data_IF_726035444946
#
_entry.id   IF_726035444946
#
_cell.length_a   1.000
_cell.length_b   1.000
_cell.length_c   1.000
_cell.angle_alpha   90.00
_cell.angle_beta   90.00
_cell.angle_gamma   90.00
#
_symmetry.space_group_name_H-M   'P 1'
#
loop_
_entity.id
_entity.type
_entity.pdbx_description
1 polymer ?
#
# COMPACT_ATOMS: atom_id res chain seq x y z
N UNK A 1 -7.75 -19.06 -23.73
CA UNK A 1 -7.99 -18.73 -22.01
C UNK A 1 -6.58 -19.14 -21.00
N UNK A 2 -5.88 -18.20 -21.12
CA UNK A 2 -4.23 -17.87 -20.26
C UNK A 2 -5.18 -19.40 -19.76
N UNK A 3 -4.22 -20.48 -19.03
CA UNK A 3 -4.14 -21.16 -17.50
C UNK A 3 -3.68 -20.04 -16.39
N UNK A 4 -4.65 -19.60 -15.47
CA UNK A 4 -3.83 -19.24 -14.09
C UNK A 4 -3.51 -20.14 -13.39
N UNK A 5 -2.47 -20.12 -12.69
CA UNK A 5 -1.88 -20.64 -11.71
C UNK A 5 -2.37 -19.88 -10.47
N UNK A 6 -3.67 -20.21 -9.46
CA UNK A 6 -4.20 -19.47 -8.94
C UNK A 6 -3.05 -19.84 -7.61
N UNK A 7 -2.45 -20.83 -7.41
CA UNK A 7 -1.28 -21.71 -6.25
C UNK A 7 -0.39 -20.35 -5.99
N UNK A 8 0.46 -20.33 -7.36
CA UNK A 8 1.71 -19.42 -7.38
C UNK A 8 1.19 -17.74 -7.50
N UNK A 9 -0.22 -17.72 -7.95
CA UNK A 9 -0.80 -16.36 -7.63
C UNK A 9 -1.11 -16.16 -6.13
N UNK A 10 -1.32 -16.83 -5.19
CA UNK A 10 -1.35 -17.04 -3.85
C UNK A 10 0.21 -16.48 -2.93
N UNK A 11 1.19 -17.08 -3.91
CA UNK A 11 2.62 -17.09 -3.12
C UNK A 11 3.18 -15.71 -3.40
N UNK A 12 3.09 -15.26 -4.75
CA UNK A 12 3.43 -13.88 -5.09
C UNK A 12 2.87 -12.71 -4.32
N UNK A 13 1.44 -12.79 -4.15
CA UNK A 13 0.29 -11.99 -3.11
C UNK A 13 1.29 -11.71 -2.12
N UNK A 14 1.52 -13.23 -1.26
CA UNK A 14 2.41 -13.38 -0.07
C UNK A 14 3.31 -12.80 -0.10
N UNK A 15 4.68 -13.04 -1.17
CA UNK A 15 5.72 -12.30 -0.90
C UNK A 15 5.81 -10.84 -1.54
N UNK A 16 4.75 -10.59 -2.33
CA UNK A 16 4.72 -8.50 -1.57
C UNK A 16 4.40 -8.55 -0.38
N UNK A 17 3.74 -8.87 0.22
CA UNK A 17 3.83 -8.20 1.90
C UNK A 17 4.54 -8.67 2.64
N UNK A 18 5.30 -9.51 2.28
CA UNK A 18 6.59 -10.28 2.87
C UNK A 18 7.71 -9.05 2.67
N UNK A 19 7.75 -8.87 1.63
CA UNK A 19 8.78 -7.79 0.69
C UNK A 19 8.35 -6.53 1.62
N UNK A 20 7.59 -5.94 1.83
CA UNK A 20 6.90 -4.68 2.34
C UNK A 20 7.72 -4.57 3.54
N UNK A 21 7.27 -5.81 4.58
CA UNK A 21 7.85 -5.95 6.30
C UNK A 21 9.18 -6.20 6.06
N UNK A 22 9.94 -6.55 5.05
CA UNK A 22 11.41 -7.27 5.14
C UNK A 22 12.07 -5.53 4.74
N UNK A 23 11.24 -4.68 4.37
CA UNK A 23 11.41 -3.10 3.59
C UNK A 23 12.68 -3.27 2.30
N UNK A 24 12.64 -4.63 1.61
CA UNK A 24 13.53 -4.89 0.72
C UNK A 24 12.80 -4.27 -0.68
N UNK A 25 13.78 -2.73 -0.69
CA UNK A 25 13.92 -2.25 -2.08
C UNK A 25 13.67 -3.21 -3.53
N UNK A 26 15.24 -4.12 -3.93
CA UNK A 26 15.55 -4.99 -4.86
C UNK A 26 14.83 -5.69 -4.81
N UNK A 27 14.34 -6.54 -4.18
CA UNK A 27 12.70 -7.50 -4.13
C UNK A 27 11.54 -6.90 -4.54
N UNK A 28 11.33 -5.88 -4.13
CA UNK A 28 10.78 -5.12 -5.02
C UNK A 28 10.29 -4.79 -6.52
N UNK A 29 11.54 -4.42 -6.15
CA UNK A 29 11.93 -4.09 -7.98
C UNK A 29 11.75 -4.89 -8.65
N UNK A 30 12.18 -6.47 -8.53
CA UNK A 30 11.89 -7.46 -9.22
C UNK A 30 10.76 -7.97 -9.45
N UNK A 31 10.20 -8.08 -7.99
CA UNK A 31 8.41 -8.74 -8.09
C UNK A 31 7.46 -7.68 -8.59
N UNK A 32 7.81 -6.68 -8.88
CA UNK A 32 6.56 -5.69 -9.70
C UNK A 32 6.91 -5.74 -11.22
N UNK A 33 5.55 -5.74 -12.21
CA UNK A 33 5.62 -5.90 -13.58
C UNK A 33 6.05 -4.27 -13.89
N UNK A 34 6.84 -3.88 -15.51
CA UNK A 34 6.86 -2.64 -15.76
C UNK A 34 5.67 -1.18 -15.58
N UNK A 35 4.46 -2.00 -16.36
CA UNK A 35 3.11 -1.60 -15.99
C UNK A 35 2.15 -1.74 -14.51
N UNK A 36 3.55 -1.67 -13.55
CA UNK A 36 2.65 -1.45 -12.11
C UNK A 36 2.04 -0.26 -11.62
N UNK A 37 0.96 -0.48 -11.35
CA UNK A 37 -0.01 0.67 -10.73
C UNK A 37 0.09 -0.03 -9.25
N UNK A 38 -0.16 1.26 -8.27
CA UNK A 38 -0.67 1.22 -7.08
C UNK A 38 -1.99 2.32 -7.11
N UNK A 39 -2.67 1.65 -6.49
CA UNK A 39 -4.30 2.48 -6.01
C UNK A 39 -4.22 2.38 -4.87
N UNK A 40 -4.13 3.80 -3.92
CA UNK A 40 -4.64 3.88 -2.62
C UNK A 40 -6.33 4.09 -2.54
N UNK A 41 -6.71 3.36 -0.92
CA UNK A 41 -8.14 4.07 -0.82
C UNK A 41 -9.15 4.89 -1.76
N UNK A 42 -10.14 4.62 -1.87
CA UNK A 42 -11.06 5.77 -2.97
C UNK A 42 -10.98 5.98 -3.99
N UNK A 43 -9.86 5.55 -4.64
CA UNK A 43 -9.28 5.47 -6.44
C UNK A 43 -10.33 4.60 -7.06
N UNK A 44 -10.97 4.65 -8.53
CA UNK A 44 -11.56 3.98 -9.51
C UNK A 44 -10.20 3.65 -10.27
N UNK A 45 -10.43 2.03 -10.44
CA UNK A 45 -9.69 1.23 -11.31
C UNK A 45 -8.92 2.09 -12.52
N UNK A 46 -9.74 2.46 -12.90
CA UNK A 46 -9.86 3.27 -14.46
C UNK A 46 -10.61 4.95 -14.20
N UNK A 47 -9.47 5.58 -15.44
CA UNK A 47 -10.29 7.11 -15.43
C UNK A 47 -8.91 8.06 -14.36
N UNK A 48 -9.35 9.35 -14.53
CA UNK A 48 -8.30 10.65 -13.97
C UNK A 48 -7.59 9.96 -12.85
N UNK A 49 -6.63 10.44 -12.52
CA UNK A 49 -6.22 10.37 -11.22
C UNK A 49 -6.90 11.30 -9.74
N UNK A 50 -7.68 11.24 -9.90
CA UNK A 50 -9.13 12.21 -8.99
C UNK A 50 -9.22 11.08 -7.71
N UNK A 51 -9.22 11.61 -6.79
CA UNK A 51 -10.27 10.82 -5.69
C UNK A 51 -11.69 10.99 -5.85
N UNK A 52 -12.08 10.07 -5.91
CA UNK A 52 -13.62 9.64 -5.79
C UNK A 52 -14.22 10.75 -4.54
N UNK A 53 -15.26 11.72 -5.42
CA UNK A 53 -15.89 12.30 -3.74
C UNK A 53 -16.30 11.40 -2.88
N UNK A 54 -16.09 11.40 -1.50
CA UNK A 54 -16.62 10.87 -0.32
C UNK A 54 -18.01 11.64 -0.44
N UNK A 55 -18.64 10.22 -0.74
CA UNK A 55 -20.42 10.23 -0.59
C UNK A 55 -21.04 10.93 0.87
N UNK A 56 -20.26 10.89 2.03
CA UNK A 56 -20.91 11.82 3.18
C UNK A 56 -20.43 13.05 3.75
N UNK A 57 -21.54 13.55 3.98
CA UNK A 57 -21.69 15.35 4.12
C UNK A 57 -20.60 15.43 5.46
N UNK A 58 -20.91 14.46 5.89
CA UNK A 58 -19.83 14.49 6.96
C UNK A 58 -18.37 14.89 6.91
N UNK A 59 -17.97 14.16 5.68
CA UNK A 59 -16.78 14.58 5.15
C UNK A 59 -16.09 15.65 4.02
N UNK A 60 -17.31 16.26 4.01
CA UNK A 60 -17.22 17.04 2.80
C UNK A 60 -16.35 18.24 3.39
N UNK A 61 -14.86 18.78 2.42
CA UNK A 61 -13.70 19.64 2.43
C UNK A 61 -12.97 18.79 3.40
N UNK A 62 -12.85 17.56 3.79
CA UNK A 62 -11.72 17.03 4.57
C UNK A 62 -11.72 15.58 3.12
N UNK A 63 -10.05 15.43 3.26
CA UNK A 63 -9.40 14.90 1.95
C UNK A 63 -8.24 13.86 2.74
N UNK A 64 -8.24 13.13 1.97
CA UNK A 64 -7.25 12.19 2.87
C UNK A 64 -5.88 12.63 2.62
N UNK A 65 -4.89 12.26 3.13
CA UNK A 65 -3.50 12.65 3.21
C UNK A 65 -2.74 12.00 1.76
N UNK A 66 -3.54 11.37 1.08
CA UNK A 66 -3.35 10.98 0.07
C UNK A 66 -3.10 11.84 -1.38
N UNK A 67 -2.06 13.02 -1.62
CA UNK A 67 -2.27 13.61 -2.14
C UNK A 67 -2.16 13.16 -4.23
N UNK A 68 -1.61 11.84 -3.88
CA UNK A 68 -2.06 11.21 -5.44
C UNK A 68 -2.56 9.68 -4.78
N UNK A 69 -3.95 9.35 -5.51
CA UNK A 69 -4.80 8.43 -5.19
C UNK A 69 -4.29 7.29 -6.58
N UNK A 70 -3.30 7.29 -7.26
CA UNK A 70 -2.89 6.60 -8.01
C UNK A 70 -1.32 6.44 -8.48
N UNK A 71 -0.57 6.05 -8.35
CA UNK A 71 0.98 5.74 -8.66
C UNK A 71 1.16 5.12 -9.52
N UNK A 72 1.92 5.27 -10.47
CA UNK A 72 2.59 4.10 -11.67
C UNK A 72 3.64 3.72 -10.97
N UNK A 73 4.58 2.67 -11.62
CA UNK A 73 5.28 2.13 -11.07
C UNK A 73 6.99 3.05 -10.56
N UNK A 74 7.60 3.64 -11.45
CA UNK A 74 8.26 4.53 -10.77
C UNK A 74 7.85 5.36 -9.34
N UNK A 75 6.55 6.27 -9.40
CA UNK A 75 6.41 6.97 -8.20
C UNK A 75 6.31 5.87 -7.22
N UNK A 76 5.67 4.62 -7.55
CA UNK A 76 5.71 3.77 -6.55
C UNK A 76 6.77 3.34 -5.71
N UNK A 77 7.98 2.84 -6.46
CA UNK A 77 9.05 3.12 -6.05
C UNK A 77 9.72 3.79 -5.42
N UNK A 78 9.47 5.31 -6.02
CA UNK A 78 10.04 6.17 -4.92
C UNK A 78 9.44 6.49 -3.49
N UNK A 79 7.93 6.39 -3.63
CA UNK A 79 7.08 5.93 -2.15
C UNK A 79 7.83 4.84 -1.10
N UNK A 80 8.42 3.58 -2.31
CA UNK A 80 8.37 2.34 -1.45
C UNK A 80 10.27 2.51 -0.73
N UNK A 81 10.92 3.36 -1.03
CA UNK A 81 12.23 3.85 -0.73
C UNK A 81 12.26 4.47 0.32
N UNK A 82 10.65 5.38 1.00
CA UNK A 82 10.71 6.63 1.41
C UNK A 82 10.40 5.80 2.74
N UNK A 83 9.11 4.83 2.60
CA UNK A 83 8.83 3.94 3.29
C UNK A 83 10.12 3.06 4.35
N UNK A 84 10.76 2.55 3.25
CA UNK A 84 11.82 1.20 3.62
C UNK A 84 13.00 1.90 4.38
N UNK A 85 13.01 3.70 4.18
CA UNK A 85 14.10 4.08 5.06
C UNK A 85 15.18 3.55 3.97
N UNK A 86 15.55 3.75 2.40
CA UNK A 86 16.18 3.45 1.69
C UNK A 86 16.13 4.18 0.84
N UNK A 87 15.67 5.89 0.82
CA UNK A 87 15.86 7.33 -0.23
C UNK A 87 16.86 7.70 0.50
N UNK A 88 18.31 8.23 -0.43
CA UNK A 88 19.29 9.16 -0.75
C UNK A 88 19.44 9.92 -0.52
N UNK A 89 17.92 10.98 -1.15
CA UNK A 89 17.76 11.65 -1.55
C UNK A 89 16.63 12.58 -0.24
N UNK A 90 16.49 13.30 0.46
CA UNK A 90 15.26 14.00 0.82
C UNK A 90 14.06 14.47 0.42
N UNK A 91 13.27 13.76 0.28
CA UNK A 91 12.32 12.80 -0.60
C UNK A 91 11.48 14.44 0.03
N UNK A 92 10.78 15.05 -1.02
CA UNK A 92 9.73 15.99 -1.13
C UNK A 92 8.85 15.48 -0.32
N UNK A 93 8.79 14.43 0.24
CA UNK A 93 7.63 13.88 1.29
C UNK A 93 8.13 14.38 2.50
N UNK A 94 7.45 16.01 2.60
CA UNK A 94 7.37 16.42 4.42
C UNK A 94 6.48 15.73 4.69
N UNK A 95 5.64 14.63 4.38
CA UNK A 95 4.53 13.96 4.86
C UNK A 95 4.43 12.41 5.01
N UNK A 96 6.04 11.64 4.13
CA UNK A 96 6.72 10.72 4.21
C UNK A 96 6.75 10.24 5.89
N UNK A 97 6.09 9.65 6.75
CA UNK A 97 5.89 9.61 7.80
C UNK A 97 7.50 9.30 8.05
N UNK A 98 8.03 10.20 9.21
CA UNK A 98 9.17 9.98 9.38
C UNK A 98 9.67 8.57 10.10
N UNK A 99 9.93 7.88 9.08
CA UNK A 99 10.33 6.32 9.80
C UNK A 99 11.84 6.09 9.69
N UNK A 100 11.93 6.93 11.25
CA UNK A 100 13.20 6.27 11.64
C UNK A 100 13.22 4.63 12.60
N UNK A 101 14.74 4.28 12.57
CA UNK A 101 15.08 3.05 12.39
C UNK A 101 15.14 2.51 13.94
N UNK A 102 14.82 3.27 14.88
CA UNK A 102 14.24 3.09 16.74
C UNK A 102 12.78 2.85 16.82
N UNK A 103 11.78 3.53 15.98
CA UNK A 103 10.92 3.38 16.59
C UNK A 103 9.69 2.09 15.96
N UNK A 104 10.33 1.48 14.50
CA UNK A 104 9.49 0.25 14.20
C UNK A 104 8.34 0.77 13.50
N UNK A 105 8.25 -0.05 12.35
CA UNK A 105 7.97 0.19 11.21
C UNK A 105 6.29 -0.59 10.97
N UNK A 106 5.53 -0.08 10.23
CA UNK A 106 4.13 -0.85 9.39
C UNK A 106 4.68 -2.26 8.89
N UNK A 107 4.39 -3.25 9.87
CA UNK A 107 4.20 -4.72 9.53
C UNK A 107 2.50 -5.00 9.64
N UNK A 108 2.43 -6.15 8.42
CA UNK A 108 1.49 -6.54 7.91
C UNK A 108 1.12 -8.14 8.14
N UNK A 109 0.17 -8.64 9.12
CA UNK A 109 -0.02 -9.88 8.97
C UNK A 109 -1.04 -10.31 7.87
N UNK A 110 -0.60 -11.50 7.48
CA UNK A 110 -1.87 -11.75 6.61
C UNK A 110 -2.75 -12.49 7.52
N UNK A 111 -3.93 -12.46 7.10
CA UNK A 111 -5.02 -13.00 8.07
C UNK A 111 -5.80 -13.79 6.66
N UNK A 112 -5.96 -13.71 5.66
CA UNK A 112 -6.88 -14.84 4.74
C UNK A 112 -6.39 -14.28 2.93
N UNK A 113 -6.13 -15.35 2.62
CA UNK A 113 -5.71 -15.07 0.89
C UNK A 113 -6.81 -15.73 0.08
N UNK A 114 -7.83 -14.72 -0.49
CA UNK A 114 -8.55 -15.33 -1.64
C UNK A 114 -8.26 -15.25 -3.14
N UNK A 115 -8.12 -16.25 -3.92
CA UNK A 115 -7.95 -15.88 -5.18
C UNK A 115 -8.98 -16.52 -6.19
N UNK A 116 -8.96 -15.80 -7.71
CA UNK A 116 -9.91 -16.15 -8.82
C UNK A 116 -8.75 -15.72 -10.15
N UNK A 117 -8.45 -16.12 -11.40
CA UNK A 117 -7.92 -16.14 -12.55
C UNK A 117 -6.83 -15.17 -11.60
N UNK A 118 -5.94 -13.63 -12.32
CA UNK A 118 -5.13 -12.93 -11.78
C UNK A 118 -5.14 -12.39 -10.84
N UNK A 119 -6.14 -13.11 -10.10
CA UNK A 119 -6.66 -11.55 -8.96
C UNK A 119 -6.90 -12.29 -7.57
N UNK A 120 -5.84 -11.88 -6.48
CA UNK A 120 -5.76 -12.22 -5.24
C UNK A 120 -6.13 -11.38 -4.26
N UNK A 121 -7.25 -11.83 -3.55
CA UNK A 121 -7.58 -10.63 -2.27
C UNK A 121 -6.99 -11.27 -0.85
N UNK A 122 -6.35 -9.88 -0.09
CA UNK A 122 -5.95 -10.24 0.68
C UNK A 122 -6.31 -9.11 1.94
N UNK A 123 -6.41 -10.36 3.00
CA UNK A 123 -6.91 -9.72 4.33
C UNK A 123 -5.63 -9.87 5.19
N UNK A 124 -5.43 -8.60 6.10
CA UNK A 124 -4.72 -8.17 6.58
C UNK A 124 -4.45 -7.24 7.86
N UNK A 125 -3.81 -7.60 9.01
CA UNK A 125 -3.79 -6.08 10.22
C UNK A 125 -2.74 -5.55 9.87
N UNK A 126 -2.28 -4.29 10.16
CA UNK A 126 -1.16 -3.78 10.25
C UNK A 126 -1.00 -3.47 12.13
N UNK A 127 0.63 -3.09 12.42
CA UNK A 127 0.62 -3.02 13.98
C UNK A 127 2.08 -2.08 13.43
N UNK A 128 2.40 -0.90 14.10
CA UNK A 128 3.54 -0.09 13.78
C UNK A 128 3.47 1.43 14.71
N UNK A 129 3.98 1.93 15.08
CA UNK A 129 4.44 2.96 16.00
C UNK A 129 4.52 4.06 15.01
N UNK A 130 3.65 5.09 15.35
CA UNK A 130 3.31 6.38 14.61
C UNK A 130 3.84 7.35 15.18
N UNK A 131 3.86 7.89 16.15
CA UNK A 131 5.55 8.68 16.45
C UNK A 131 6.08 8.57 17.47
N UNK A 132 7.33 8.51 17.42
CA UNK A 132 8.59 8.37 18.69
C UNK A 132 8.49 9.51 20.09
N UNK A 133 8.04 10.22 19.41
CA UNK A 133 7.60 11.39 20.46
C UNK A 133 6.29 11.09 21.43
N UNK A 134 5.12 11.18 20.67
CA UNK A 134 3.69 10.77 21.22
C UNK A 134 3.73 9.38 21.51
N UNK A 135 4.44 8.44 21.39
CA UNK A 135 4.22 6.71 21.72
C UNK A 135 2.99 6.56 20.81
N UNK A 136 2.06 7.00 19.80
CA UNK A 136 1.31 6.73 19.47
C UNK A 136 1.49 5.59 18.06
N UNK A 137 0.45 4.43 18.71
CA UNK A 137 0.35 3.09 17.83
C UNK A 137 -0.57 3.13 16.81
N UNK A 138 -0.34 2.73 15.57
CA UNK A 138 -1.28 2.99 14.20
C UNK A 138 -1.39 1.29 14.11
N UNK A 139 -2.66 1.21 14.19
CA UNK A 139 -3.03 -0.24 13.55
C UNK A 139 -4.57 -0.42 12.64
N UNK A 140 -4.21 -1.05 11.48
CA UNK A 140 -5.48 -0.98 11.03
C UNK A 140 -5.67 -2.06 10.39
N UNK A 141 -7.21 -2.53 10.11
CA UNK A 141 -7.30 -3.38 9.01
C UNK A 141 -7.44 -3.14 7.75
N UNK A 142 -6.57 -4.12 6.88
CA UNK A 142 -6.58 -3.82 5.42
C UNK A 142 -6.79 -4.91 4.88
N UNK A 143 -7.94 -4.33 3.44
CA UNK A 143 -8.32 -5.66 2.32
C UNK A 143 -7.70 -5.00 1.03
N UNK A 144 -6.93 -5.96 0.60
CA UNK A 144 -6.07 -5.44 -0.78
C UNK A 144 -6.07 -6.63 -1.74
N UNK A 145 -6.48 -5.50 -2.97
CA UNK A 145 -6.36 -6.80 -4.29
C UNK A 145 -5.01 -6.50 -5.14
N UNK A 146 -4.36 -7.77 -5.48
CA UNK A 146 -3.13 -7.69 -5.98
C UNK A 146 -3.51 -8.42 -7.32
N UNK A 147 -3.02 -7.27 -8.40
CA UNK A 147 -3.00 -8.53 -10.21
C UNK A 147 -1.77 -8.93 -10.46
N UNK A 148 -1.79 -9.82 -11.00
CA UNK A 148 -0.70 -10.59 -11.40
C UNK A 148 -0.90 -11.13 -12.74
N UNK A 149 0.47 -10.61 -13.62
CA UNK A 149 0.63 -11.22 -14.76
C UNK A 149 1.80 -11.04 -15.09
N UNK A 150 2.24 -12.29 -15.90
CA UNK A 150 3.53 -12.40 -15.91
C UNK A 150 4.57 -13.03 -14.88
N UNK A 151 3.69 -13.42 -13.77
CA UNK A 151 4.09 -13.71 -12.82
C UNK A 151 4.87 -12.79 -11.87
N UNK A 152 4.55 -11.73 -11.96
CA UNK A 152 4.82 -10.29 -11.58
C UNK A 152 3.08 -9.24 -10.92
N UNK A 153 3.92 -8.70 -10.62
CA UNK A 153 2.23 -7.61 -9.40
C UNK A 153 2.20 -6.41 -10.57
N UNK A 154 1.46 -6.70 -11.00
CA UNK A 154 0.53 -5.65 -12.21
C UNK A 154 -0.32 -4.58 -11.68
N UNK A 155 -0.76 -4.79 -10.55
CA UNK A 155 -1.73 -3.82 -9.67
C UNK A 155 -1.70 -4.13 -8.02
N UNK A 156 -1.33 -3.16 -7.39
CA UNK A 156 -1.44 -3.42 -5.83
C UNK A 156 -2.90 -2.62 -5.73
N UNK A 157 -4.19 -2.78 -5.30
CA UNK A 157 -5.06 -1.26 -5.01
C UNK A 157 -5.26 -2.02 -3.17
N UNK A 158 -5.81 -0.91 -2.45
CA UNK A 158 -5.88 -0.81 -0.85
C UNK A 158 -7.19 -0.42 -0.67
N UNK A 159 -7.49 -1.18 0.64
CA UNK A 159 -8.69 -0.62 1.56
C UNK A 159 -8.28 -0.67 2.66
N UNK A 160 -8.52 0.40 3.64
CA UNK A 160 -8.24 0.28 4.82
C UNK A 160 -9.30 1.34 5.95
N UNK A 161 -9.14 1.86 6.97
CA UNK A 161 -9.90 2.19 7.72
C UNK A 161 -9.11 3.63 7.59
N UNK A 162 -10.20 4.66 6.44
CA UNK A 162 -9.67 5.78 5.69
C UNK A 162 -9.48 7.14 7.24
N UNK A 163 -10.63 6.59 8.06
CA UNK A 163 -10.87 7.58 9.33
C UNK A 163 -9.70 7.45 9.94
N UNK A 164 -9.60 6.04 10.64
CA UNK A 164 -8.74 5.83 11.46
C UNK A 164 -6.85 6.75 10.56
N UNK A 165 -7.10 6.51 9.82
CA UNK A 165 -5.59 7.09 9.19
C UNK A 165 -5.62 8.64 9.44
N UNK A 166 -6.96 9.45 8.93
CA UNK A 166 -7.41 10.78 9.04
C UNK A 166 -6.98 11.35 10.54
N UNK A 167 -7.63 10.43 11.66
CA UNK A 167 -7.42 10.87 12.85
C UNK A 167 -5.36 10.93 13.26
N UNK A 168 -5.14 9.26 12.72
CA UNK A 168 -3.29 9.65 13.00
C UNK A 168 -2.81 10.96 12.28
N UNK A 169 -2.98 10.61 11.32
CA UNK A 169 -2.45 11.82 10.38
C UNK A 169 -2.61 13.21 10.68
N UNK A 170 -3.58 14.02 11.50
CA UNK A 170 -3.88 15.07 11.86
C UNK A 170 -3.62 15.61 12.99
N UNK A 171 -3.85 15.14 14.11
CA UNK A 171 -3.24 14.77 15.26
C UNK A 171 -1.73 15.18 15.40
#
# INVERSE_FOLDING_TARGET
>A
MTAHNIAENKVLARRFIEIINKRSLPDMDELLHEDFVWNTAVAPDDGPNELRPLQSSRLKGTNLPHPKPRMNRPESMTFFAGIFGTSTEGTDAEEAFEMTDEHGHMHFDILNLTAEEDRVAVEATSTGIADPESGKVYNNFYHSLIRIRDSKVVLYKEYQDTLHVYDYVSE
#
